data_IF_686713794003
#
_entry.id   IF_686713794003
#
_cell.length_a   1.000
_cell.length_b   1.000
_cell.length_c   1.000
_cell.angle_alpha   90.00
_cell.angle_beta   90.00
_cell.angle_gamma   90.00
#
_symmetry.space_group_name_H-M   'P 1'
#
loop_
_entity.id
_entity.type
_entity.pdbx_description
1 polymer ?
#
# COMPACT_ATOMS: atom_id res chain seq x y z
N UNK A 1 -18.79 -1.37 -7.48
CA UNK A 1 -17.41 -2.07 -6.81
C UNK A 1 -16.70 -1.47 -5.25
N UNK A 2 -16.98 -1.92 -4.49
CA UNK A 2 -16.78 -1.17 -3.20
C UNK A 2 -15.26 -1.70 -2.70
N UNK A 3 -14.73 -0.59 -2.61
CA UNK A 3 -13.38 -0.67 -2.19
C UNK A 3 -13.15 -0.73 -0.71
N UNK A 4 -11.56 -1.78 -0.51
CA UNK A 4 -11.49 -1.94 1.00
C UNK A 4 -9.78 -0.44 1.09
N UNK A 5 -9.89 -0.09 1.95
CA UNK A 5 -8.88 0.82 2.64
C UNK A 5 -7.61 -0.15 3.19
N UNK A 6 -6.22 -0.09 2.79
CA UNK A 6 -5.27 -0.37 3.68
C UNK A 6 -4.51 0.51 3.99
N UNK A 7 -3.51 0.06 5.22
CA UNK A 7 -2.34 1.07 5.58
C UNK A 7 -1.15 -0.45 4.84
N UNK A 8 -0.48 -0.36 4.34
CA UNK A 8 1.10 -0.77 4.18
C UNK A 8 2.11 -0.11 4.81
N UNK A 9 2.70 -0.51 5.89
CA UNK A 9 3.65 -0.59 6.35
C UNK A 9 5.15 -1.14 6.02
N UNK A 10 5.71 -0.50 5.26
CA UNK A 10 7.07 -0.83 4.35
C UNK A 10 8.45 -0.54 5.59
N UNK A 11 8.85 -1.15 5.92
CA UNK A 11 10.62 -1.23 6.91
C UNK A 11 11.31 -1.59 5.44
N UNK A 12 12.29 -0.76 5.55
CA UNK A 12 13.70 -1.00 4.90
C UNK A 12 15.09 -1.56 5.63
N UNK A 13 16.19 -1.35 4.87
CA UNK A 13 17.62 -2.36 4.91
C UNK A 13 17.96 -1.21 6.12
N UNK A 14 17.95 0.21 6.18
CA UNK A 14 18.27 1.39 6.82
C UNK A 14 17.11 1.31 8.71
N UNK A 15 16.31 0.38 8.61
CA UNK A 15 15.51 0.34 9.81
C UNK A 15 14.45 0.98 9.44
N UNK A 16 14.45 2.76 8.95
CA UNK A 16 13.37 3.07 8.20
C UNK A 16 12.09 2.42 8.10
N UNK A 17 11.43 3.07 8.54
CA UNK A 17 9.77 2.19 7.91
C UNK A 17 8.64 3.96 7.82
N UNK A 18 8.26 3.42 6.43
CA UNK A 18 7.62 4.50 5.54
C UNK A 18 6.18 3.52 5.94
N UNK A 19 5.32 4.25 5.97
CA UNK A 19 3.71 4.33 5.71
C UNK A 19 2.60 4.99 4.49
N UNK A 20 1.93 3.88 4.16
CA UNK A 20 1.27 3.71 2.90
C UNK A 20 -0.01 3.59 2.80
N UNK A 21 -0.78 4.64 1.94
CA UNK A 21 -2.37 4.68 2.29
C UNK A 21 -2.87 4.27 0.89
N UNK A 22 -3.11 3.00 0.90
CA UNK A 22 -3.72 2.21 -0.09
C UNK A 22 -5.01 1.49 -0.14
N UNK A 23 -6.11 1.45 -1.66
CA UNK A 23 -7.04 1.24 -1.63
C UNK A 23 -7.31 0.29 -2.80
N UNK A 24 -8.20 -1.21 -2.17
CA UNK A 24 -7.91 -2.38 -3.09
C UNK A 24 -9.14 -3.43 -3.64
N UNK A 25 -9.13 -4.11 -4.27
CA UNK A 25 -10.74 -5.60 -3.76
C UNK A 25 -11.23 -6.08 -3.01
N UNK A 26 -9.69 -6.49 -2.25
CA UNK A 26 -9.66 -7.83 -0.62
C UNK A 26 -8.25 -7.45 -0.30
N UNK A 27 -8.54 -7.92 1.07
CA UNK A 27 -6.30 -8.16 1.63
C UNK A 27 -6.00 -9.55 0.41
N UNK A 28 -6.34 -10.51 -0.09
CA UNK A 28 -5.39 -10.92 -0.56
C UNK A 28 -4.90 -10.72 -2.00
N UNK A 29 -6.07 -10.20 -2.21
CA UNK A 29 -5.92 -9.24 -3.82
C UNK A 29 -4.45 -8.46 -3.67
N UNK A 30 -4.89 -7.50 -2.43
CA UNK A 30 -3.58 -6.63 -2.26
C UNK A 30 -2.11 -6.97 -1.58
N UNK A 31 -2.07 -8.04 -0.85
CA UNK A 31 -1.12 -9.24 -0.45
C UNK A 31 -0.30 -9.49 -2.03
N UNK A 32 -1.15 -10.49 -2.80
CA UNK A 32 -0.76 -10.53 -3.91
C UNK A 32 -0.01 -9.72 -4.59
N UNK A 33 -0.78 -9.05 -4.83
CA UNK A 33 0.00 -7.57 -5.75
C UNK A 33 1.41 -7.39 -5.47
N UNK A 34 1.15 -7.10 -3.77
CA UNK A 34 2.53 -6.22 -3.29
C UNK A 34 3.42 -7.16 -3.54
N UNK A 35 3.54 -8.83 -2.81
CA UNK A 35 4.79 -10.06 -3.07
C UNK A 35 4.94 -9.86 -4.81
N UNK A 36 4.00 -10.22 -5.68
CA UNK A 36 4.06 -9.97 -7.23
C UNK A 36 5.23 -8.67 -7.69
N UNK A 37 5.77 -7.65 -7.16
CA UNK A 37 6.74 -6.45 -6.89
C UNK A 37 7.21 -5.80 -5.87
N UNK A 38 7.93 -7.28 -5.07
CA UNK A 38 8.70 -7.21 -3.70
C UNK A 38 10.25 -6.72 -4.14
N UNK A 39 10.81 -6.66 -5.41
CA UNK A 39 11.90 -6.44 -5.82
C UNK A 39 12.55 -5.37 -6.77
N UNK A 40 11.49 -4.68 -6.53
CA UNK A 40 11.23 -3.80 -8.11
C UNK A 40 10.58 -2.61 -7.18
N UNK A 41 9.31 -2.01 -7.98
CA UNK A 41 8.51 -1.13 -7.63
C UNK A 41 6.94 -1.45 -7.67
N UNK A 42 6.39 -0.90 -6.69
CA UNK A 42 4.86 -1.09 -6.79
C UNK A 42 4.16 0.52 -7.40
N UNK A 43 3.55 0.65 -8.68
CA UNK A 43 3.35 1.99 -9.28
C UNK A 43 1.96 2.16 -8.71
N UNK A 44 1.22 3.37 -7.87
CA UNK A 44 0.41 3.35 -7.93
C UNK A 44 -0.49 4.69 -8.77
N UNK A 45 -1.84 4.85 -8.56
CA UNK A 45 -2.38 6.18 -8.88
C UNK A 45 -1.50 7.41 -8.79
N UNK A 46 -0.86 8.08 -7.74
CA UNK A 46 0.08 8.62 -8.21
C UNK A 46 1.49 9.04 -7.62
N UNK A 47 2.07 7.94 -7.16
CA UNK A 47 3.67 8.05 -7.24
C UNK A 47 4.10 6.54 -6.83
N UNK A 48 5.44 6.17 -7.17
CA UNK A 48 5.87 4.50 -6.69
C UNK A 48 6.50 3.96 -5.66
N UNK A 49 6.28 3.28 -5.25
CA UNK A 49 6.78 2.85 -3.86
C UNK A 49 7.86 1.94 -4.24
N UNK A 50 8.91 2.37 -4.09
CA UNK A 50 10.31 1.36 -4.54
C UNK A 50 10.39 0.43 -3.11
N UNK A 51 10.72 -1.03 -3.93
CA UNK A 51 10.67 -2.35 -2.28
C UNK A 51 11.91 -2.87 -2.92
N UNK A 52 12.41 -2.29 -3.83
CA UNK A 52 14.25 -2.92 -3.85
C UNK A 52 14.90 -2.93 -2.92
N UNK A 53 14.66 -2.12 -1.53
CA UNK A 53 15.72 -2.18 -0.64
C UNK A 53 14.38 -2.64 1.02
N UNK A 54 13.76 -3.10 0.55
CA UNK A 54 12.70 -3.36 1.85
C UNK A 54 12.83 -5.04 2.20
N UNK A 55 12.87 -5.20 3.55
CA UNK A 55 13.06 -6.00 4.46
C UNK A 55 11.65 -6.71 4.82
N UNK A 56 10.52 -5.85 5.43
CA UNK A 56 9.33 -6.40 5.64
C UNK A 56 8.06 -5.71 5.15
N UNK A 57 7.48 -6.09 5.02
CA UNK A 57 6.00 -5.45 4.88
C UNK A 57 4.63 -5.55 5.53
N UNK A 58 4.07 -4.82 6.12
CA UNK A 58 3.18 -5.24 6.98
C UNK A 58 1.75 -4.07 6.53
N UNK A 59 0.68 -5.39 6.33
CA UNK A 59 -0.85 -4.43 5.30
C UNK A 59 -1.88 -4.92 6.40
N UNK A 60 -2.47 -3.81 6.70
CA UNK A 60 -4.19 -4.14 7.28
C UNK A 60 -5.36 -3.58 6.64
N UNK A 61 -5.87 -3.90 6.95
CA UNK A 61 -7.50 -3.36 6.09
C UNK A 61 -7.62 -2.13 7.52
N UNK A 62 -8.12 -1.19 6.87
CA UNK A 62 -8.74 0.16 7.85
C UNK A 62 -10.13 0.39 8.01
N UNK A 63 -10.83 1.31 8.05
CA UNK A 63 -11.83 2.23 8.14
C UNK A 63 -11.52 3.34 7.77
N UNK A 64 -11.03 4.25 6.86
CA UNK A 64 -11.15 5.59 6.53
C UNK A 64 -11.83 6.78 7.35
N UNK A 65 -13.29 6.00 7.79
CA UNK A 65 -13.95 6.90 8.77
C UNK A 65 -13.99 6.65 9.85
N UNK A 66 -12.91 5.65 10.35
CA UNK A 66 -12.30 5.40 11.94
C UNK A 66 -11.92 6.85 12.52
N UNK A 67 -11.83 6.91 13.73
CA UNK A 67 -11.37 7.98 14.46
C UNK A 67 -9.63 8.06 14.52
N UNK A 68 -9.38 6.84 14.05
CA UNK A 68 -7.70 6.86 13.80
C UNK A 68 -6.77 7.88 12.91
N UNK A 69 -7.68 7.79 12.08
CA UNK A 69 -6.97 8.48 10.54
C UNK A 69 -8.49 10.13 10.45
N UNK A 70 -7.96 10.87 11.86
CA UNK A 70 -8.85 12.49 11.82
C UNK A 70 -8.62 12.94 10.28
N UNK A 71 -7.48 13.17 9.82
CA UNK A 71 -6.81 13.74 9.07
C UNK A 71 -7.21 13.43 7.52
N UNK A 72 -7.10 12.48 7.10
CA UNK A 72 -6.99 11.14 6.04
C UNK A 72 -8.54 11.42 5.63
N UNK A 73 -8.61 11.36 4.20
CA UNK A 73 -9.64 11.26 3.40
C UNK A 73 -10.04 10.01 2.57
N UNK A 74 -10.52 9.51 2.15
CA UNK A 74 -10.79 8.47 0.93
C UNK A 74 -9.76 8.61 -0.57
N UNK A 75 -9.92 10.34 -0.87
CA UNK A 75 -8.72 10.84 -1.19
C UNK A 75 -7.60 9.82 -1.17
N UNK A 76 -7.31 10.06 0.04
CA UNK A 76 -5.58 10.27 0.14
C UNK A 76 -5.42 8.46 -0.27
N UNK A 77 -6.01 7.62 0.22
CA UNK A 77 -6.08 5.97 -0.43
C UNK A 77 -6.06 6.22 -2.15
N UNK A 78 -4.85 5.61 -2.26
CA UNK A 78 -4.60 5.45 -4.00
C UNK A 78 -4.70 3.79 -4.28
N UNK A 79 -4.37 3.50 -5.52
CA UNK A 79 -4.43 2.60 -6.06
C UNK A 79 -3.33 1.49 -7.28
N UNK A 80 -3.06 0.29 -6.69
CA UNK A 80 -1.79 -0.06 -7.43
C UNK A 80 -2.56 -0.37 -8.55
N UNK A 81 -1.50 0.53 -9.32
CA UNK A 81 -1.12 0.00 -11.19
C UNK A 81 0.04 -0.88 -10.98
N UNK A 82 -1.03 -2.28 -11.72
CA UNK A 82 -0.11 -3.40 -11.94
C UNK A 82 0.26 -3.13 -13.60
N UNK A 83 0.14 -2.15 -14.34
CA UNK A 83 0.76 -1.93 -15.22
C UNK A 83 1.65 -1.43 -15.62
N UNK A 84 1.95 -0.74 -14.41
CA UNK A 84 3.02 -0.05 -14.52
C UNK A 84 4.26 -0.52 -13.08
N UNK A 85 4.04 -1.31 -12.48
CA UNK A 85 4.39 -1.91 -11.30
C UNK A 85 5.62 -3.31 -12.37
N UNK A 86 6.93 -3.02 -11.45
CA UNK A 86 7.74 -4.36 -11.99
C UNK A 86 8.92 -4.64 -11.14
#
# INVERSE_FOLDING_TARGET
MKYKYFVLNVTFRDDETEEYYLKGKSMEYMEERIRCYSEGGISTSRWTIATKNAVSCFLREVDPAAVEFPELSKRDFVSINEHRSF
#
